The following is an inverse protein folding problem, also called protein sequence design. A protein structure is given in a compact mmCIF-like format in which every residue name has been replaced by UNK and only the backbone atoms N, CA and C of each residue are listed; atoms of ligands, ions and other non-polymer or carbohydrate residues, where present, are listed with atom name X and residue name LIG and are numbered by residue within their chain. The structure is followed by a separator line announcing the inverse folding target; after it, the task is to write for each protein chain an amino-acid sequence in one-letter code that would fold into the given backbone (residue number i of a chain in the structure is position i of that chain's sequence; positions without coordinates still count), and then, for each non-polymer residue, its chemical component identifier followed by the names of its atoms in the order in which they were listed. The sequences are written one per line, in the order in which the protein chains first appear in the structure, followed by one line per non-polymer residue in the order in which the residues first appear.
data_IF_717910537650
#
_entry.id   IF_717910537650
#
_cell.length_a   1.000
_cell.length_b   1.000
_cell.length_c   1.000
_cell.angle_alpha   90.00
_cell.angle_beta   90.00
_cell.angle_gamma   90.00
#
_symmetry.space_group_name_H-M   'P 1'
#
loop_
_entity.id
_entity.type
_entity.pdbx_description
1 polymer ?
#
# COMPACT_ATOMS: atom_id res chain seq x y z
N UNK A 1 26.66 55.62 15.01
CA UNK A 1 25.48 55.45 15.10
C UNK A 1 25.12 54.60 13.84
N UNK A 2 25.19 53.10 14.06
CA UNK A 2 24.44 52.67 12.92
C UNK A 2 23.60 51.46 13.56
N UNK A 3 22.17 51.98 12.97
CA UNK A 3 20.86 51.46 12.63
C UNK A 3 21.18 49.69 12.28
N UNK A 4 20.83 49.02 13.43
CA UNK A 4 20.51 47.23 12.25
C UNK A 4 18.84 47.32 11.75
N UNK A 5 18.59 46.14 10.99
CA UNK A 5 17.58 46.38 9.89
C UNK A 5 16.89 45.21 11.47
N UNK A 6 15.51 45.80 11.88
CA UNK A 6 14.80 44.44 12.55
C UNK A 6 14.43 43.91 11.33
N UNK A 7 14.34 41.89 11.20
CA UNK A 7 14.02 41.15 11.01
C UNK A 7 12.25 40.95 11.32
N UNK A 8 11.40 41.67 10.89
CA UNK A 8 9.67 41.20 11.57
C UNK A 8 9.78 39.82 10.90
N UNK A 9 8.88 38.96 12.03
CA UNK A 9 8.40 37.30 11.29
C UNK A 9 7.70 37.11 10.55
N UNK A 10 7.65 36.26 9.54
CA UNK A 10 6.76 36.26 8.26
C UNK A 10 5.69 35.68 8.58
N UNK A 11 4.69 37.03 8.74
CA UNK A 11 3.17 36.93 8.99
C UNK A 11 2.71 36.19 8.32
N UNK A 12 2.14 34.87 9.01
CA UNK A 12 1.20 33.74 8.10
C UNK A 12 -0.39 34.15 7.67
N UNK A 13 -0.40 34.63 6.47
CA UNK A 13 -1.73 35.26 6.27
C UNK A 13 -3.41 34.82 7.16
N UNK A 14 -4.12 35.87 7.55
CA UNK A 14 -5.14 35.39 7.80
C UNK A 14 -6.45 34.17 7.34
N UNK A 15 -6.62 34.31 6.21
CA UNK A 15 -7.33 33.60 4.90
C UNK A 15 -6.55 32.57 5.17
N UNK A 16 -5.13 32.11 4.84
CA UNK A 16 -5.08 30.60 5.14
C UNK A 16 -5.10 29.97 6.73
N UNK A 17 -4.85 30.64 7.24
CA UNK A 17 -5.30 30.16 8.36
C UNK A 17 -6.98 29.72 8.60
N UNK A 18 -7.56 30.34 8.20
CA UNK A 18 -9.29 30.42 8.26
C UNK A 18 -9.62 29.00 7.30
N UNK A 19 -8.99 28.57 6.37
CA UNK A 19 -9.15 27.39 5.13
C UNK A 19 -8.17 26.32 5.78
N UNK A 20 -7.31 26.18 6.64
CA UNK A 20 -6.96 25.56 7.36
C UNK A 20 -7.89 24.86 8.31
N UNK A 21 -8.45 25.55 8.88
CA UNK A 21 -9.38 25.84 10.07
C UNK A 21 -10.69 24.95 9.25
N UNK A 22 -11.08 25.31 8.44
CA UNK A 22 -12.24 24.87 7.93
C UNK A 22 -12.03 23.46 7.30
N UNK A 23 -10.96 22.95 6.42
CA UNK A 23 -10.08 21.78 6.31
C UNK A 23 -10.15 20.73 7.46
N UNK A 24 -9.65 21.24 8.67
CA UNK A 24 -9.64 20.46 10.07
C UNK A 24 -11.30 20.10 10.63
N UNK A 25 -12.12 20.94 10.07
CA UNK A 25 -13.39 20.73 10.61
C UNK A 25 -14.20 19.72 9.99
N UNK A 26 -14.24 19.77 8.39
CA UNK A 26 -14.31 18.64 7.75
C UNK A 26 -13.81 17.67 7.49
N UNK A 27 -12.38 17.14 7.72
CA UNK A 27 -11.98 16.09 7.71
C UNK A 27 -12.13 15.33 9.61
N UNK A 28 -11.89 15.95 10.34
CA UNK A 28 -11.84 15.88 11.44
C UNK A 28 -10.71 14.42 11.80
N UNK A 29 -11.09 13.61 12.88
CA UNK A 29 -9.95 12.59 12.74
C UNK A 29 -10.14 11.20 11.80
N UNK A 30 -9.69 10.70 11.03
CA UNK A 30 -9.88 9.75 10.01
C UNK A 30 -9.93 8.34 10.51
N UNK A 31 -9.05 7.88 11.51
CA UNK A 31 -8.49 6.79 12.04
C UNK A 31 -9.58 6.34 13.36
N UNK A 32 -10.32 5.34 13.31
CA UNK A 32 -11.02 4.93 14.87
C UNK A 32 -10.57 4.25 15.91
N UNK A 33 -10.70 4.21 16.79
CA UNK A 33 -10.02 3.66 18.19
C UNK A 33 -9.89 1.57 17.83
N UNK A 34 -10.75 1.60 17.07
CA UNK A 34 -10.69 -0.30 16.25
C UNK A 34 -9.46 -0.62 15.19
N UNK A 35 -8.70 0.71 15.14
CA UNK A 35 -7.87 0.69 13.96
C UNK A 35 -8.36 0.79 12.78
N UNK A 36 -9.73 0.87 12.57
CA UNK A 36 -10.27 0.84 10.92
C UNK A 36 -10.20 2.00 10.61
N UNK A 37 -10.17 2.67 9.39
CA UNK A 37 -10.69 3.92 8.64
C UNK A 37 -12.05 4.08 9.16
N UNK A 38 -11.93 5.43 9.54
CA UNK A 38 -13.63 6.29 9.05
C UNK A 38 -14.53 6.03 8.10
N UNK A 39 -15.73 6.44 7.56
CA UNK A 39 -16.34 6.42 6.32
C UNK A 39 -15.86 7.11 5.70
N UNK A 40 -15.64 8.35 6.05
CA UNK A 40 -14.81 9.50 5.19
C UNK A 40 -13.41 9.45 4.76
N UNK A 41 -12.51 8.51 5.43
CA UNK A 41 -11.51 7.95 5.12
C UNK A 41 -11.65 6.66 3.66
N UNK A 42 -12.41 5.89 4.07
CA UNK A 42 -13.35 5.28 3.36
C UNK A 42 -13.45 5.35 1.57
N UNK A 43 -14.35 6.71 1.79
CA UNK A 43 -14.45 7.45 0.23
C UNK A 43 -13.31 7.96 0.19
N UNK A 44 -12.82 8.61 0.82
CA UNK A 44 -11.21 9.43 0.24
C UNK A 44 -10.24 8.30 -0.85
N UNK A 45 -10.02 7.47 -0.07
CA UNK A 45 -9.48 6.35 -0.77
C UNK A 45 -10.37 5.53 -1.70
N UNK A 46 -11.41 5.46 -2.06
CA UNK A 46 -12.09 4.99 -2.89
C UNK A 46 -12.05 5.86 -3.63
N UNK A 47 -12.19 7.39 -3.22
CA UNK A 47 -11.96 8.57 -4.22
C UNK A 47 -10.64 8.31 -5.54
N UNK A 48 -9.99 8.27 -4.40
CA UNK A 48 -8.22 7.91 -5.06
C UNK A 48 -7.85 6.80 -5.89
N UNK A 49 -8.33 5.49 -5.56
CA UNK A 49 -8.77 4.25 -5.80
C UNK A 49 -9.33 4.65 -7.66
N UNK A 50 -10.52 5.54 -7.40
CA UNK A 50 -11.07 5.84 -8.89
C UNK A 50 -10.13 7.03 -10.26
N UNK A 51 -9.49 7.69 -9.25
CA UNK A 51 -8.28 7.97 -9.70
C UNK A 51 -7.28 7.89 -10.25
N UNK A 52 -6.66 6.63 -9.62
CA UNK A 52 -5.65 5.60 -10.21
C UNK A 52 -6.24 4.71 -10.97
N UNK A 53 -7.33 4.01 -11.26
CA UNK A 53 -7.77 3.91 -12.29
C UNK A 53 -8.01 4.41 -14.03
N UNK A 54 -8.57 5.44 -13.93
CA UNK A 54 -8.90 6.08 -14.96
C UNK A 54 -7.74 7.02 -15.01
N UNK A 55 -6.66 7.44 -14.41
CA UNK A 55 -5.07 7.48 -15.21
C UNK A 55 -4.41 6.51 -16.22
N UNK A 56 -5.00 5.37 -15.83
CA UNK A 56 -3.79 4.13 -17.01
C UNK A 56 -4.89 3.91 -18.32
N UNK A 57 -5.89 4.81 -18.81
CA UNK A 57 -7.04 4.53 -20.02
C UNK A 57 -8.35 3.62 -19.83
N UNK A 58 -9.20 3.87 -20.57
CA UNK A 58 -10.19 2.73 -20.62
C UNK A 58 -9.89 1.11 -20.17
N UNK A 59 -9.77 1.13 -19.15
CA UNK A 59 -9.46 -0.62 -18.49
C UNK A 59 -10.64 -1.11 -18.39
N UNK A 60 -11.02 -2.80 -18.90
CA UNK A 60 -11.81 -3.22 -18.43
C UNK A 60 -12.50 -3.37 -16.61
N UNK A 61 -11.33 -3.20 -16.36
CA UNK A 61 -11.51 -3.50 -14.98
C UNK A 61 -11.34 -2.40 -13.92
N UNK A 62 -11.70 -1.88 -12.79
CA UNK A 62 -11.46 -0.57 -11.72
C UNK A 62 -10.67 -1.61 -11.05
N UNK A 63 -10.02 -2.42 -10.63
CA UNK A 63 -9.19 -3.34 -10.06
C UNK A 63 -7.93 -2.22 -10.29
N UNK A 64 -7.26 -2.45 -9.44
CA UNK A 64 -5.56 -1.43 -9.54
C UNK A 64 -4.67 -2.69 -9.72
N UNK A 65 -4.60 -2.75 -10.83
CA UNK A 65 -2.97 -3.10 -10.58
C UNK A 65 -1.98 -2.78 -10.21
N UNK A 66 -0.50 -3.99 -9.86
CA UNK A 66 0.72 -3.29 -9.54
C UNK A 66 1.40 -2.27 -10.00
N UNK A 67 1.17 -2.16 -11.39
CA UNK A 67 1.80 -0.82 -12.33
C UNK A 67 1.10 0.66 -12.07
N UNK A 68 -0.02 0.16 -11.90
CA UNK A 68 -1.14 1.29 -11.57
C UNK A 68 -0.63 2.07 -10.41
N UNK A 69 -0.52 1.35 -9.35
CA UNK A 69 -0.30 1.97 -8.17
C UNK A 69 1.29 2.18 -8.10
N UNK A 70 2.18 1.66 -8.31
CA UNK A 70 3.01 2.00 -8.73
C UNK A 70 3.98 3.52 -9.36
N UNK A 71 2.90 3.71 -10.28
CA UNK A 71 2.73 5.10 -11.02
C UNK A 71 1.95 6.27 -9.79
N UNK A 72 0.94 5.95 -9.09
CA UNK A 72 0.35 6.47 -8.67
C UNK A 72 1.05 7.14 -7.56
N UNK A 73 2.14 5.93 -6.54
CA UNK A 73 3.04 6.68 -5.25
C UNK A 73 3.97 7.45 -6.61
N UNK A 74 4.81 7.25 -7.57
CA UNK A 74 5.70 8.16 -7.99
C UNK A 74 5.01 9.24 -8.49
N UNK A 75 3.88 9.31 -8.68
CA UNK A 75 3.02 10.88 -9.22
C UNK A 75 2.97 11.72 -7.79
N UNK A 76 2.87 11.25 -6.74
CA UNK A 76 2.80 11.91 -5.20
C UNK A 76 4.09 11.95 -4.93
N UNK A 77 5.01 11.67 -5.16
CA UNK A 77 6.65 11.42 -4.99
C UNK A 77 7.15 10.45 -3.88
N UNK A 78 6.61 9.36 -3.61
CA UNK A 78 7.04 8.19 -3.25
C UNK A 78 7.93 7.06 -4.33
N UNK A 79 8.12 6.55 -3.70
CA UNK A 79 9.13 5.24 -5.18
C UNK A 79 8.38 3.93 -4.31
N UNK A 80 7.76 2.72 -5.13
CA UNK A 80 7.08 1.76 -4.51
C UNK A 80 7.28 0.52 -5.52
N UNK A 81 8.60 0.44 -6.95
CA UNK A 81 8.38 -0.05 -8.19
C UNK A 81 9.25 -1.37 -7.15
N UNK A 82 10.24 -1.32 -6.29
CA UNK A 82 10.88 -2.41 -5.52
C UNK A 82 9.71 -3.36 -5.16
N UNK A 83 8.61 -2.75 -4.77
CA UNK A 83 7.29 -3.55 -3.90
C UNK A 83 6.07 -4.25 -5.75
N UNK A 84 5.82 -3.42 -6.01
CA UNK A 84 4.92 -3.43 -7.16
C UNK A 84 5.26 -4.16 -8.48
N UNK A 85 6.36 -3.29 -8.83
CA UNK A 85 7.27 -3.73 -10.32
C UNK A 85 8.34 -5.13 -10.33
N UNK A 86 9.13 -4.85 -9.48
CA UNK A 86 10.01 -5.93 -9.13
C UNK A 86 9.66 -7.21 -8.02
N UNK A 87 8.59 -6.75 -7.13
CA UNK A 87 8.48 -8.59 -6.40
C UNK A 87 7.57 -9.77 -7.48
N UNK A 88 7.48 -10.88 -7.22
CA UNK A 88 7.03 -11.17 -8.53
C UNK A 88 5.61 -11.30 -8.07
N UNK A 89 4.65 -11.58 -9.17
CA UNK A 89 2.87 -11.36 -8.43
C UNK A 89 2.66 -12.06 -8.10
N UNK A 90 2.67 -13.25 -7.77
CA UNK A 90 2.37 -14.17 -7.02
C UNK A 90 3.08 -14.29 -5.25
N UNK A 91 4.12 -13.40 -4.86
CA UNK A 91 3.97 -12.97 -3.67
C UNK A 91 3.47 -11.81 -3.56
N UNK A 92 3.02 -11.30 -4.14
CA UNK A 92 1.79 -9.27 -3.77
C UNK A 92 0.95 -9.94 -3.50
N UNK A 93 0.39 -11.21 -4.35
CA UNK A 93 -1.00 -11.53 -4.40
C UNK A 93 -0.97 -12.14 -2.70
N UNK A 94 -0.07 -13.00 -2.30
CA UNK A 94 0.35 -13.39 -1.07
C UNK A 94 0.26 -12.70 0.15
N UNK A 95 1.09 -10.90 -0.35
CA UNK A 95 0.68 -10.23 1.16
C UNK A 95 -0.55 -9.86 0.81
N UNK A 96 -1.37 -9.46 0.37
CA UNK A 96 -2.96 -9.04 0.32
C UNK A 96 -3.37 -10.12 0.62
N UNK A 97 -3.66 -11.33 0.58
CA UNK A 97 -3.88 -12.50 1.24
C UNK A 97 -3.48 -12.18 2.96
N UNK A 98 -2.39 -12.06 3.47
CA UNK A 98 -2.01 -12.02 4.46
C UNK A 98 -2.49 -10.55 5.14
N UNK A 99 -2.62 -9.40 4.67
CA UNK A 99 -2.85 -8.15 4.87
C UNK A 99 -5.11 -8.60 4.84
N UNK A 100 -5.75 -8.89 4.48
CA UNK A 100 -7.03 -9.17 4.12
C UNK A 100 -7.47 -7.86 2.91
N UNK A 101 -6.22 -7.56 2.32
CA UNK A 101 -6.52 -6.78 1.20
C UNK A 101 -7.34 -7.28 -0.08
N UNK A 102 -8.26 -7.15 -0.09
CA UNK A 102 -9.02 -8.14 -1.31
C UNK A 102 -8.52 -7.46 -2.51
N UNK A 103 -8.11 -8.59 -3.77
CA UNK A 103 -7.33 -8.28 -4.67
C UNK A 103 -8.66 -9.37 -6.06
N UNK A 104 -8.01 -9.20 -7.18
CA UNK A 104 -8.28 -10.11 -7.94
C UNK A 104 -6.83 -10.64 -8.98
N UNK A 105 -7.44 -11.44 -9.63
CA UNK A 105 -6.30 -12.04 -10.08
C UNK A 105 -6.71 -11.33 -12.08
N UNK A 106 -5.78 -10.43 -12.84
CA UNK A 106 -6.06 -10.09 -13.81
C UNK A 106 -5.01 -11.18 -14.71
N UNK A 107 -5.37 -11.02 -16.19
CA UNK A 107 -4.41 -11.18 -17.21
C UNK A 107 -3.02 -10.63 -17.50
N UNK A 108 -2.45 -11.20 -17.84
CA UNK A 108 -1.04 -10.01 -18.23
C UNK A 108 -1.18 -9.11 -19.91
N UNK A 109 -0.82 -7.97 -19.56
CA UNK A 109 -0.77 -7.16 -20.75
C UNK A 109 -1.16 -7.66 -21.92
N UNK A 110 -0.05 -8.66 -22.21
CA UNK A 110 0.45 -9.04 -23.60
C UNK A 110 -0.20 -10.49 -23.51
N UNK A 111 -1.05 -10.74 -22.66
CA UNK A 111 -2.33 -12.40 -22.66
C UNK A 111 -2.53 -12.42 -24.00
N UNK A 112 -2.83 -13.30 -24.27
CA UNK A 112 -3.76 -13.87 -25.68
C UNK A 112 -4.71 -14.94 -25.41
N UNK A 113 -5.47 -14.60 -23.84
CA UNK A 113 -6.89 -14.99 -23.33
C UNK A 113 -6.63 -16.49 -23.27
N UNK A 114 -5.59 -17.34 -23.34
CA UNK A 114 -5.28 -18.74 -22.97
C UNK A 114 -4.77 -19.38 -21.42
N UNK A 115 -3.44 -18.26 -21.58
CA UNK A 115 -2.85 -18.38 -19.70
C UNK A 115 -3.88 -18.14 -18.81
N UNK A 116 -3.56 -18.63 -17.49
CA UNK A 116 -4.64 -18.37 -15.90
C UNK A 116 -4.02 -16.97 -15.78
N UNK A 117 -5.12 -15.74 -15.45
CA UNK A 117 -4.46 -14.93 -14.62
C UNK A 117 -3.91 -14.49 -13.38
N UNK A 118 -2.52 -14.37 -13.49
CA UNK A 118 -1.87 -14.12 -12.27
C UNK A 118 -1.27 -12.85 -11.70
N UNK A 119 -1.95 -11.29 -12.25
CA UNK A 119 -1.50 -9.78 -11.95
C UNK A 119 -2.56 -9.78 -11.10
N UNK A 120 -1.98 -9.43 -9.82
CA UNK A 120 -2.70 -9.24 -8.51
C UNK A 120 -3.32 -7.68 -8.45
N UNK A 121 -4.54 -7.70 -8.74
CA UNK A 121 -5.36 -5.90 -8.75
C UNK A 121 -6.32 -5.74 -7.91
N UNK A 122 -5.45 -4.87 -7.19
CA UNK A 122 -5.99 -4.64 -5.55
C UNK A 122 -7.97 -4.06 -6.02
N UNK A 123 -8.62 -4.64 -5.40
CA UNK A 123 -9.98 -3.99 -5.41
C UNK A 123 -10.04 -2.72 -4.74
N UNK A 124 -11.10 -1.83 -4.90
CA UNK A 124 -11.25 -0.58 -4.15
C UNK A 124 -11.22 -0.68 -3.01
N UNK A 125 -12.03 -1.69 -2.80
CA UNK A 125 -11.92 -2.03 -1.03
C UNK A 125 -10.70 -2.47 -0.55
N UNK A 126 -9.80 -3.30 -0.95
CA UNK A 126 -8.57 -3.43 -0.67
C UNK A 126 -7.54 -2.34 -0.98
N UNK A 127 -7.85 -1.68 -1.63
CA UNK A 127 -6.80 -0.31 -1.96
C UNK A 127 -7.03 0.21 -0.72
N UNK A 128 -8.57 0.98 0.15
CA UNK A 128 -9.06 0.79 1.28
C UNK A 128 -8.11 0.42 2.60
N UNK A 129 -8.17 -0.71 2.76
CA UNK A 129 -7.26 -2.35 3.55
C UNK A 129 -5.65 -1.65 3.45
N UNK A 130 -5.44 -1.54 2.55
CA UNK A 130 -3.93 -1.40 1.91
C UNK A 130 -3.64 -0.07 2.44
N UNK A 131 -4.14 0.95 2.18
CA UNK A 131 -3.95 2.22 2.64
C UNK A 131 -4.53 2.49 4.01
N UNK A 132 -5.33 2.16 4.96
CA UNK A 132 -5.53 2.50 6.10
C UNK A 132 -4.05 1.73 7.06
N UNK A 133 -3.43 -0.05 6.62
CA UNK A 133 -2.49 -0.48 7.08
C UNK A 133 -1.04 0.52 7.10
N UNK A 134 -0.90 1.08 5.84
CA UNK A 134 0.16 1.95 5.39
C UNK A 134 0.18 3.18 6.49
N UNK A 135 -0.62 3.90 6.90
CA UNK A 135 -0.98 4.79 7.56
C UNK A 135 -0.81 4.81 9.29
N UNK A 136 -0.95 3.35 9.63
CA UNK A 136 -0.82 2.97 10.82
C UNK A 136 0.69 2.29 11.13
N UNK A 137 1.12 1.69 9.99
CA UNK A 137 2.46 1.59 9.89
C UNK A 137 3.08 2.62 9.92
N UNK A 138 3.34 3.68 9.54
CA UNK A 138 4.06 4.38 8.70
C UNK A 138 3.23 5.97 8.03
N UNK A 139 2.95 6.53 9.16
CA UNK A 139 2.11 8.28 8.88
C UNK A 139 2.89 8.68 8.24
N UNK A 140 3.86 8.95 8.94
CA UNK A 140 5.31 10.04 8.22
C UNK A 140 5.24 9.80 6.91
N UNK A 141 5.12 8.67 6.00
CA UNK A 141 5.19 8.32 5.25
C UNK A 141 4.22 8.54 4.10
N UNK A 142 2.84 7.96 4.48
CA UNK A 142 1.92 7.72 3.89
C UNK A 142 0.62 8.75 4.39
N UNK A 143 0.81 9.83 5.15
CA UNK A 143 -0.24 10.78 4.88
C UNK A 143 0.73 11.97 4.04
N UNK A 144 1.68 12.15 3.88
CA UNK A 144 2.22 12.76 2.56
C UNK A 144 1.45 12.67 1.36
N UNK A 145 1.88 11.58 0.91
CA UNK A 145 1.13 10.91 0.05
C UNK A 145 -0.46 11.04 -0.34
N UNK A 146 -1.34 10.97 0.69
CA UNK A 146 -2.25 11.11 0.55
C UNK A 146 -2.70 12.89 0.41
N UNK A 147 -1.99 13.57 1.26
CA UNK A 147 -1.72 14.87 1.26
C UNK A 147 -1.65 15.44 0.01
N UNK A 148 -0.52 14.71 -1.08
CA UNK A 148 -0.37 15.48 -2.53
C UNK A 148 -1.56 15.26 -3.24
N UNK A 149 -1.99 13.30 -3.09
CA UNK A 149 -2.89 12.97 -3.75
C UNK A 149 -4.19 13.82 -4.30
N UNK A 150 -4.66 14.52 -3.14
CA UNK A 150 -5.95 15.37 -2.71
C UNK A 150 -5.54 16.90 -3.32
N UNK A 151 -4.05 17.13 -3.13
CA UNK A 151 -4.00 18.77 -3.73
C UNK A 151 -3.64 18.52 -5.46
N UNK A 152 -3.51 17.73 -5.72
CA UNK A 152 -2.58 17.11 -7.20
C UNK A 152 -4.21 17.15 -8.06
N UNK A 153 -4.87 15.89 -7.41
CA UNK A 153 -6.21 15.16 -8.09
C UNK A 153 -7.16 15.81 -8.10
N UNK A 154 -8.30 15.96 -8.89
CA UNK A 154 -9.78 15.71 -8.53
C UNK A 154 -10.33 14.80 -7.79
N UNK A 155 -10.11 15.07 -6.64
CA UNK A 155 -11.07 13.71 -5.91
C UNK A 155 -12.16 13.29 -5.74
N UNK A 156 -13.05 13.11 -6.46
CA UNK A 156 -14.49 12.73 -6.45
C UNK A 156 -14.73 12.13 -5.06
N UNK A 157 -15.96 12.38 -4.36
CA UNK A 157 -16.34 11.89 -3.22
C UNK A 157 -17.24 10.25 -3.76
N UNK A 158 -17.40 9.22 -3.62
CA UNK A 158 -18.20 8.11 -4.28
C UNK A 158 -19.37 8.05 -4.30
N UNK A 159 -19.84 8.58 -2.74
CA UNK A 159 -21.37 9.06 -2.96
C UNK A 159 -21.98 9.81 -3.37
N UNK A 160 -21.26 11.30 -3.04
CA UNK A 160 -22.00 12.71 -3.14
C UNK A 160 -21.51 13.03 -4.75
N UNK A 161 -20.63 12.21 -5.03
CA UNK A 161 -19.74 13.14 -6.90
C UNK A 161 -19.63 14.41 -6.78
N UNK A 162 -19.61 15.01 -5.40
CA UNK A 162 -18.40 16.23 -4.85
C UNK A 162 -17.06 15.94 -4.71
N UNK A 163 -16.15 17.04 -4.90
CA UNK A 163 -14.74 17.02 -4.85
C UNK A 163 -14.55 17.15 -3.24
N UNK A 164 -13.75 16.26 -3.04
CA UNK A 164 -12.90 16.21 -1.42
C UNK A 164 -12.29 18.02 -1.80
N UNK A 165 -11.94 18.14 -0.24
CA UNK A 165 -11.50 19.68 0.33
C UNK A 165 -9.65 19.14 -0.46
N UNK A 166 -8.94 20.03 -1.46
CA UNK A 166 -8.08 19.66 -1.17
C UNK A 166 -6.65 20.46 -0.54
N UNK A 167 -6.82 20.56 0.82
CA UNK A 167 -6.63 20.35 2.14
C UNK A 167 -6.44 19.73 2.69
N UNK A 168 -5.42 18.79 3.32
CA UNK A 168 -5.66 17.70 4.16
C UNK A 168 -5.09 17.53 5.46
N UNK A 169 -5.18 18.19 6.37
CA UNK A 169 -4.50 18.96 7.46
C UNK A 169 -3.69 17.08 8.05
N UNK A 170 -2.71 17.36 8.63
CA UNK A 170 -1.92 15.90 9.43
C UNK A 170 -2.57 15.48 10.30
N UNK A 171 -3.42 16.20 11.04
CA UNK A 171 -3.46 16.56 12.56
C UNK A 171 -4.92 15.62 12.30
N UNK A 172 -5.39 14.96 10.59
CA UNK A 172 -6.63 14.19 10.85
C UNK A 172 -5.72 12.59 10.73
N UNK A 173 -4.53 12.74 11.09
CA UNK A 173 -3.90 11.15 11.12
C UNK A 173 -3.24 10.56 12.05
N UNK A 174 -2.85 9.95 12.90
CA UNK A 174 -1.85 9.79 13.78
C UNK A 174 -0.31 10.04 13.59
N UNK A 175 0.22 10.47 14.16
CA UNK A 175 1.54 11.24 14.51
C UNK A 175 2.53 10.21 14.27
N UNK A 176 2.09 8.93 14.66
CA UNK A 176 3.63 8.30 14.93
C UNK A 176 2.80 6.74 14.23
N UNK A 177 3.58 6.11 14.10
CA UNK A 177 2.53 4.18 13.88
C UNK A 177 1.98 4.09 15.16
N UNK A 178 1.07 2.96 14.78
CA UNK A 178 0.23 2.50 16.15
C UNK A 178 0.84 1.45 16.49
N UNK A 179 1.25 1.05 17.81
CA UNK A 179 2.12 0.03 18.58
C UNK A 179 1.10 -1.28 18.24
N UNK A 180 -0.61 -1.19 18.60
CA UNK A 180 -0.83 -2.65 18.32
C UNK A 180 -0.65 -3.21 16.83
N UNK A 181 -1.11 -2.00 15.99
CA UNK A 181 -0.57 -2.33 14.65
C UNK A 181 0.73 -2.61 14.10
N UNK A 182 1.72 -2.68 14.71
CA UNK A 182 3.21 -2.79 14.54
C UNK A 182 3.60 -4.53 15.08
N UNK A 183 2.68 -4.54 16.79
CA UNK A 183 3.11 -5.93 17.05
C UNK A 183 1.98 -6.74 16.01
N UNK A 184 1.02 -6.44 15.94
CA UNK A 184 0.20 -7.45 14.79
C UNK A 184 1.44 -7.36 13.23
N UNK A 185 1.78 -6.94 12.94
CA UNK A 185 2.72 -7.00 11.80
C UNK A 185 3.78 -7.41 11.57
N UNK A 186 4.62 -7.49 12.96
CA UNK A 186 5.77 -8.15 12.70
C UNK A 186 5.38 -9.67 13.63
N UNK A 187 4.22 -9.92 14.01
CA UNK A 187 3.39 -11.48 14.17
C UNK A 187 2.97 -11.56 12.76
N UNK A 188 2.91 -11.10 12.04
CA UNK A 188 2.78 -12.00 10.77
C UNK A 188 3.91 -12.12 9.87
N UNK A 189 4.66 -10.76 10.59
CA UNK A 189 6.36 -11.23 9.37
C UNK A 189 6.83 -12.39 9.77
N UNK A 190 7.10 -12.96 11.37
CA UNK A 190 7.34 -14.02 11.85
C UNK A 190 7.19 -15.23 11.24
N UNK A 191 5.44 -15.17 11.52
CA UNK A 191 4.99 -16.30 11.15
C UNK A 191 5.33 -16.84 9.75
N UNK A 192 5.63 -15.91 8.95
CA UNK A 192 5.59 -16.21 7.60
C UNK A 192 7.04 -16.27 7.01
N UNK A 193 8.00 -15.86 8.19
CA UNK A 193 9.87 -15.88 7.89
C UNK A 193 10.02 -17.72 8.43
N UNK A 194 9.62 -18.07 9.49
CA UNK A 194 9.24 -19.32 9.86
C UNK A 194 8.82 -20.27 8.97
N UNK A 195 7.38 -19.96 8.38
CA UNK A 195 6.92 -20.93 7.27
C UNK A 195 7.81 -20.91 6.48
N UNK A 196 8.48 -19.79 5.96
CA UNK A 196 9.62 -20.19 4.65
C UNK A 196 10.79 -20.34 4.78
N UNK A 197 11.23 -20.32 6.14
CA UNK A 197 12.47 -21.14 6.55
C UNK A 197 12.40 -22.70 6.98
N UNK A 198 10.94 -23.30 7.52
CA UNK A 198 10.96 -24.98 7.52
C UNK A 198 10.63 -25.53 5.70
N UNK A 199 9.90 -24.81 5.05
CA UNK A 199 9.78 -24.96 3.36
C UNK A 199 11.13 -25.40 2.44
N UNK A 200 12.15 -24.58 3.21
CA UNK A 200 13.80 -24.43 2.47
C UNK A 200 14.18 -26.08 3.23
N UNK A 201 13.87 -26.35 4.35
CA UNK A 201 14.36 -26.95 5.39
C UNK A 201 13.53 -28.51 4.74
N UNK A 202 12.51 -28.41 4.43
CA UNK A 202 12.14 -30.12 3.64
C UNK A 202 12.61 -30.44 2.16
N UNK A 203 13.08 -29.36 1.62
CA UNK A 203 13.67 -28.96 0.60
C UNK A 203 15.32 -29.74 0.69
N UNK A 204 15.77 -29.74 1.65
CA UNK A 204 17.36 -29.73 1.84
C UNK A 204 17.28 -31.31 1.96
N UNK A 205 15.97 -31.92 2.72
CA UNK A 205 16.29 -33.31 3.00
C UNK A 205 15.68 -34.63 2.01
N UNK A 206 14.86 -34.08 1.04
CA UNK A 206 15.10 -34.87 -0.45
C UNK A 206 13.51 -35.49 -0.17
N UNK A 207 12.90 -36.22 -1.12
CA UNK A 207 12.02 -37.33 -0.83
C UNK A 207 12.90 -38.53 -0.85
N UNK A 208 12.55 -39.48 0.35
CA UNK A 208 12.78 -40.21 0.58
C UNK A 208 11.78 -41.00 -0.64
N UNK A 209 12.17 -41.44 -2.16
CA UNK A 209 11.41 -42.19 -2.96
C UNK A 209 11.55 -43.66 -1.97
N UNK A 210 10.46 -44.19 -1.45
CA UNK A 210 9.78 -45.51 -1.17
C UNK A 210 9.49 -45.91 -2.17
N UNK A 211 10.11 -46.50 -3.84
CA UNK A 211 9.30 -47.29 -4.51
C UNK A 211 8.75 -48.52 -4.26
N UNK A 212 7.05 -48.09 -4.05
CA UNK A 212 6.58 -49.07 -3.84
C UNK A 212 5.82 -48.97 -5.35
N UNK A 213 6.19 -50.41 -5.59
CA UNK A 213 5.69 -51.15 -7.19
C UNK A 213 4.19 -51.95 -7.05
N UNK A 214 3.21 -50.66 -7.48
CA UNK A 214 1.78 -51.57 -8.27
C UNK A 214 0.52 -51.14 -8.21
N UNK A 215 0.53 -50.25 -9.59
CA UNK A 215 -1.40 -50.60 -9.90
C UNK A 215 -2.22 -49.20 -9.75
N UNK A 216 -3.37 -48.79 -10.40
CA UNK A 216 -3.56 -47.71 -11.16
C UNK A 216 -4.05 -46.52 -10.21
N UNK A 217 -3.15 -45.47 -10.15
CA UNK A 217 -4.64 -44.54 -9.21
C UNK A 217 -5.34 -43.83 -10.42
N UNK A 218 -6.53 -43.96 -10.48
CA UNK A 218 -7.20 -43.30 -10.42
C UNK A 218 -7.06 -41.45 -10.07
N UNK A 219 -6.87 -40.47 -11.16
CA UNK A 219 -6.70 -39.22 -11.05
C UNK A 219 -7.52 -38.37 -10.06
N UNK A 220 -7.69 -38.43 -8.46
CA UNK A 220 -7.80 -37.53 -7.53
C UNK A 220 -7.36 -36.52 -7.46
N UNK A 221 -8.03 -35.53 -8.37
CA UNK A 221 -7.48 -33.93 -8.02
C UNK A 221 -8.58 -32.92 -6.87
N UNK A 222 -7.53 -33.43 -5.77
CA UNK A 222 -8.08 -33.24 -4.29
C UNK A 222 -6.77 -32.72 -3.79
N UNK A 223 -6.18 -31.61 -4.12
CA UNK A 223 -4.80 -31.04 -3.01
C UNK A 223 -4.59 -29.40 -4.03
N UNK A 224 -5.63 -29.50 -3.61
CA UNK A 224 -5.74 -27.41 -3.47
C UNK A 224 -6.18 -27.30 -1.80
N UNK A 225 -5.05 -27.81 -1.02
CA UNK A 225 -4.71 -26.95 -0.02
C UNK A 225 -4.31 -25.82 -0.10
N UNK A 226 -4.62 -24.83 0.33
CA UNK A 226 -4.15 -23.57 -0.52
C UNK A 226 -2.99 -22.68 0.69
N UNK A 227 -1.82 -22.82 0.34
CA UNK A 227 -0.67 -22.52 0.90
C UNK A 227 0.30 -22.17 -0.31
N UNK A 228 0.46 -20.90 -0.63
CA UNK A 228 1.32 -20.23 -1.52
C UNK A 228 2.88 -21.03 -1.80
N UNK A 229 3.35 -21.30 -3.26
CA UNK A 229 4.22 -21.82 -3.55
C UNK A 229 5.22 -21.31 -2.50
N UNK A 230 6.25 -22.39 -2.10
CA UNK A 230 7.45 -21.36 -0.74
C UNK A 230 8.10 -20.37 -1.58
N UNK A 231 8.61 -20.26 -3.02
CA UNK A 231 8.96 -19.23 -3.69
C UNK A 231 7.94 -17.43 -3.45
N UNK A 232 6.73 -17.79 -3.20
CA UNK A 232 5.68 -16.57 -2.65
C UNK A 232 5.99 -16.34 -1.61
N UNK A 233 6.25 -17.31 -0.26
CA UNK A 233 6.48 -17.19 0.76
C UNK A 233 7.46 -16.79 1.19
N UNK A 234 9.08 -16.37 0.48
CA UNK A 234 9.87 -16.08 0.47
C UNK A 234 9.76 -14.39 -0.43
N UNK A 235 9.59 -14.30 -0.89
CA UNK A 235 9.03 -13.16 -1.71
C UNK A 235 8.27 -12.33 -0.92
N UNK A 236 7.03 -13.02 -0.21
CA UNK A 236 6.53 -11.84 0.99
C UNK A 236 7.30 -11.61 1.93
N UNK A 237 8.17 -12.63 2.80
CA UNK A 237 8.86 -12.63 3.94
C UNK A 237 9.86 -11.02 3.65
N UNK A 238 10.28 -10.82 2.79
CA UNK A 238 11.21 -9.64 2.28
C UNK A 238 10.37 -8.80 2.60
N UNK A 239 9.39 -8.50 1.88
CA UNK A 239 8.48 -7.23 1.95
C UNK A 239 8.21 -7.21 3.76
N UNK A 240 7.64 -8.06 4.52
CA UNK A 240 7.46 -8.15 6.09
C UNK A 240 8.63 -7.89 6.77
N UNK A 241 9.84 -8.18 6.49
CA UNK A 241 10.70 -7.90 7.67
C UNK A 241 11.28 -5.92 7.10
N UNK A 242 11.12 -5.64 5.93
CA UNK A 242 11.53 -3.98 5.80
C UNK A 242 9.91 -3.94 5.19
N UNK A 243 9.13 -4.25 5.45
CA UNK A 243 7.88 -2.99 5.21
C UNK A 243 7.63 -1.82 4.01
N UNK A 244 7.82 -2.15 2.98
CA UNK A 244 7.45 -1.17 1.96
C UNK A 244 8.99 -0.66 1.57
N UNK A 245 9.79 -1.56 1.95
CA UNK A 245 11.39 -1.39 1.87
C UNK A 245 12.24 -0.23 2.15
N UNK A 246 11.70 0.59 3.50
CA UNK A 246 11.73 1.78 4.03
C UNK A 246 13.21 1.20 4.26
N UNK A 247 13.82 0.98 4.68
CA UNK A 247 15.36 0.15 4.74
C UNK A 247 16.35 0.60 3.98
N UNK A 248 15.98 0.16 2.56
CA UNK A 248 16.41 -0.40 1.10
C UNK A 248 16.53 0.92 0.58
N UNK A 249 15.65 2.39 0.76
CA UNK A 249 15.58 3.55 0.10
C UNK A 249 16.66 4.41 0.36
N UNK A 250 17.35 5.13 -0.38
CA UNK A 250 18.53 6.15 -0.29
C UNK A 250 17.90 7.36 0.53
N UNK A 251 18.19 7.87 1.61
CA UNK A 251 16.90 9.24 2.20
C UNK A 251 17.44 9.88 1.29
N UNK A 252 16.37 10.79 1.06
CA UNK A 252 16.54 12.53 0.07
C UNK A 252 18.05 13.03 0.94
N UNK A 253 19.03 13.82 0.29
CA UNK A 253 19.59 14.80 0.47
C UNK A 253 18.98 15.67 1.30
N UNK A 254 19.24 16.21 2.25
CA UNK A 254 18.85 17.21 2.82
C UNK A 254 19.89 18.64 2.87
N UNK A 255 18.58 19.27 1.42
CA UNK A 255 18.82 20.17 0.95
C UNK A 255 19.01 21.45 1.89
N UNK A 256 20.40 22.08 2.50
CA UNK A 256 20.09 23.10 3.47
C UNK A 256 20.24 24.22 2.28
N UNK A 257 19.32 24.96 2.07
CA UNK A 257 19.28 26.05 1.39
C UNK A 257 19.73 27.34 2.52
N UNK A 258 21.05 27.13 1.73
CA UNK A 258 21.72 28.42 1.91
C UNK A 258 21.32 29.88 1.29
N UNK A 259 20.63 30.78 1.89
CA UNK A 259 20.61 32.16 1.70
C UNK A 259 21.70 32.79 1.29
N UNK A 260 21.55 33.68 0.44
CA UNK A 260 22.46 34.58 0.03
C UNK A 260 22.70 35.86 0.47
#
# INVERSE_FOLDING_TARGET
MATEPVVSPVESTPVADATFKEACQYWGYLIKDDKCGTAQLDRLLRGIARVISKQSGPGDSPDLTPSQIANFYRSVGGDYDVLFLETPPASISFIYRSLGAFHSLQPAPNDDGYSTPTIPALKPRGFVTWQTIQILLGPEEHVPFLQKAVAQFDVLDPETNTLFPKILPKECFPEKPDDAMEEWYQGVAERLRKDAEEDVSDKEHGPQVRVDVNEPRGRDSSDLSGEGSADERHGAAKYFEDPLYRRTRPRPPVMRHFSK
#
